data_IF_618684683240
#
_entry.id   IF_618684683240
#
_cell.length_a   1.000
_cell.length_b   1.000
_cell.length_c   1.000
_cell.angle_alpha   90.00
_cell.angle_beta   90.00
_cell.angle_gamma   90.00
#
_symmetry.space_group_name_H-M   'P 1'
#
loop_
_entity.id
_entity.type
_entity.pdbx_description
1 polymer ?
#
# COMPACT_ATOMS: atom_id res chain seq x y z
N UNK A 1 -29.10 -5.29 -37.80
CA UNK A 1 -29.25 -5.86 -36.33
C UNK A 1 -28.08 -5.39 -35.77
N UNK A 2 -28.05 -4.86 -34.96
CA UNK A 2 -26.83 -3.52 -34.25
C UNK A 2 -27.62 -3.08 -32.35
N UNK A 3 -28.49 -3.50 -32.24
CA UNK A 3 -29.08 -3.18 -31.04
C UNK A 3 -28.74 -3.96 -29.74
N UNK A 4 -28.34 -4.80 -30.24
CA UNK A 4 -28.22 -5.80 -29.07
C UNK A 4 -26.89 -5.84 -28.22
N UNK A 5 -25.93 -5.24 -29.23
CA UNK A 5 -24.27 -5.29 -28.70
C UNK A 5 -24.20 -4.10 -28.30
N UNK A 6 -24.99 -3.17 -28.56
CA UNK A 6 -24.70 -1.99 -27.81
C UNK A 6 -25.71 -2.16 -26.49
N UNK A 7 -26.75 -3.11 -26.38
CA UNK A 7 -27.33 -3.27 -25.17
C UNK A 7 -26.38 -3.76 -23.79
N UNK A 8 -25.65 -4.85 -24.61
CA UNK A 8 -24.88 -5.84 -24.34
C UNK A 8 -23.76 -4.94 -23.66
N UNK A 9 -23.23 -3.87 -24.21
CA UNK A 9 -22.09 -3.18 -24.00
C UNK A 9 -22.09 -2.63 -22.33
N UNK A 10 -24.06 -1.73 -22.51
CA UNK A 10 -23.86 -1.09 -21.34
C UNK A 10 -24.64 -1.44 -20.12
N UNK A 11 -25.06 -2.90 -20.31
CA UNK A 11 -25.14 -3.69 -19.29
C UNK A 11 -23.79 -4.21 -18.48
N UNK A 12 -22.67 -4.75 -19.69
CA UNK A 12 -21.59 -4.94 -19.10
C UNK A 12 -20.90 -3.65 -17.89
N UNK A 13 -21.13 -2.75 -18.50
CA UNK A 13 -20.37 -1.28 -17.97
C UNK A 13 -21.46 -0.98 -16.57
N UNK A 14 -22.53 -0.68 -16.48
CA UNK A 14 -23.20 -1.01 -15.63
C UNK A 14 -22.75 -2.13 -14.27
N UNK A 15 -22.70 -3.48 -14.94
CA UNK A 15 -22.16 -4.57 -14.13
C UNK A 15 -21.17 -4.20 -13.45
N UNK A 16 -19.70 -3.55 -13.99
CA UNK A 16 -18.46 -3.20 -13.41
C UNK A 16 -18.86 -2.07 -12.40
N UNK A 17 -19.32 -1.13 -12.39
CA UNK A 17 -19.73 0.06 -11.96
C UNK A 17 -20.23 -0.06 -10.50
N UNK A 18 -21.41 -1.21 -10.37
CA UNK A 18 -21.96 -1.79 -9.37
C UNK A 18 -20.89 -2.61 -8.65
N UNK A 19 -19.81 -3.62 -9.33
CA UNK A 19 -19.19 -4.37 -8.53
C UNK A 19 -17.67 -3.62 -8.88
N UNK A 20 -18.03 -2.09 -8.58
CA UNK A 20 -16.64 -1.06 -8.44
C UNK A 20 -17.38 -0.83 -7.36
N UNK A 21 -17.93 -0.22 -7.30
CA UNK A 21 -19.39 0.32 -5.77
C UNK A 21 -18.78 -0.50 -4.60
N UNK A 22 -19.17 -2.06 -4.81
CA UNK A 22 -19.75 -2.83 -3.77
C UNK A 22 -18.48 -3.65 -3.30
N UNK A 23 -17.12 -2.91 -4.20
CA UNK A 23 -15.79 -3.40 -3.99
C UNK A 23 -15.23 -2.76 -2.54
N UNK A 24 -15.85 -0.71 -3.17
CA UNK A 24 -15.44 0.28 -2.24
C UNK A 24 -15.90 0.03 -1.29
N UNK A 25 -17.28 -0.54 -1.06
CA UNK A 25 -17.89 -0.34 0.17
C UNK A 25 -17.39 -1.32 1.20
N UNK A 26 -16.78 -2.76 0.84
CA UNK A 26 -16.21 -3.70 1.76
C UNK A 26 -14.53 -3.55 1.66
N UNK A 27 -14.02 -2.00 1.40
CA UNK A 27 -12.86 -1.22 1.95
C UNK A 27 -12.81 -1.15 2.99
N UNK A 28 -12.67 -1.76 4.27
CA UNK A 28 -12.56 -1.66 5.29
C UNK A 28 -11.43 -0.54 6.00
N UNK A 29 -10.81 -0.31 5.18
CA UNK A 29 -9.27 0.59 5.77
C UNK A 29 -8.92 1.33 4.73
N UNK A 30 -9.22 3.20 4.94
CA UNK A 30 -8.58 3.62 3.95
C UNK A 30 -7.57 4.87 4.55
N UNK A 31 -6.43 4.48 3.97
CA UNK A 31 -5.31 5.26 4.48
C UNK A 31 -5.31 7.33 4.45
N UNK A 32 -4.75 7.58 5.19
CA UNK A 32 -5.30 9.29 5.32
C UNK A 32 -3.83 10.00 4.65
N UNK A 33 -2.98 9.43 3.54
CA UNK A 33 -2.11 9.91 2.77
C UNK A 33 -2.37 10.50 1.24
N UNK A 34 -3.83 10.50 1.15
CA UNK A 34 -4.48 10.94 0.05
C UNK A 34 -3.92 10.18 -1.49
N UNK A 35 -3.74 10.88 -2.14
CA UNK A 35 -2.97 10.34 -3.81
C UNK A 35 -1.26 9.86 -3.43
N UNK A 36 -0.64 9.84 -2.26
CA UNK A 36 0.77 9.21 -1.86
C UNK A 36 0.51 8.01 -1.62
N UNK A 37 1.40 7.21 -2.97
CA UNK A 37 2.08 5.81 -2.45
C UNK A 37 2.62 5.57 -1.12
N UNK A 38 2.41 4.20 -0.70
CA UNK A 38 3.02 3.59 0.56
C UNK A 38 4.11 3.91 0.47
N UNK A 39 5.04 3.60 -0.47
CA UNK A 39 6.13 4.40 -0.88
C UNK A 39 6.76 5.63 -0.62
N UNK A 40 6.29 6.61 -1.16
CA UNK A 40 6.36 7.73 -0.95
C UNK A 40 6.14 7.98 0.62
N UNK A 41 5.17 8.00 1.68
CA UNK A 41 4.53 7.87 2.64
C UNK A 41 5.97 7.63 3.52
N UNK A 42 6.86 6.44 3.21
CA UNK A 42 7.52 5.86 3.78
C UNK A 42 8.71 6.72 3.46
N UNK A 43 8.91 7.13 2.23
CA UNK A 43 10.17 7.89 1.74
C UNK A 43 10.55 9.23 2.54
N UNK A 44 9.26 10.30 2.77
CA UNK A 44 9.57 11.57 3.17
C UNK A 44 9.12 11.24 4.90
N UNK A 45 8.69 10.10 5.54
CA UNK A 45 8.59 10.18 6.54
C UNK A 45 10.71 9.53 7.04
N UNK A 46 11.16 9.12 6.70
CA UNK A 46 12.03 8.78 6.49
C UNK A 46 13.56 9.65 6.24
N UNK A 47 13.07 10.33 5.23
CA UNK A 47 14.43 11.62 5.10
C UNK A 47 13.95 13.14 6.25
N UNK A 48 12.38 12.73 6.83
CA UNK A 48 12.55 13.77 8.37
C UNK A 48 12.81 13.02 9.43
N UNK A 49 12.80 11.92 9.89
CA UNK A 49 12.89 10.99 11.17
C UNK A 49 14.78 10.79 11.32
N UNK A 50 15.46 10.74 9.75
CA UNK A 50 16.59 9.95 9.46
C UNK A 50 16.93 8.40 9.96
N UNK A 51 15.89 7.45 10.12
CA UNK A 51 15.90 6.41 10.32
C UNK A 51 14.68 5.70 9.56
N UNK A 52 15.02 4.71 8.80
CA UNK A 52 14.45 3.61 7.85
C UNK A 52 12.90 3.30 8.80
N UNK A 53 12.17 3.11 8.16
CA UNK A 53 10.88 3.16 8.60
C UNK A 53 10.19 1.30 8.11
N UNK A 54 9.96 1.01 9.43
CA UNK A 54 9.41 -0.60 9.17
C UNK A 54 7.90 -0.53 8.88
N UNK A 55 7.51 -1.67 8.14
CA UNK A 55 6.05 -2.15 8.05
C UNK A 55 5.02 -1.38 9.20
N UNK A 56 5.60 -2.05 10.25
CA UNK A 56 4.63 -1.62 11.58
C UNK A 56 4.47 -0.31 11.72
N UNK A 57 5.32 0.57 11.37
CA UNK A 57 5.30 1.85 12.20
C UNK A 57 4.59 2.35 10.88
N UNK A 58 4.93 2.28 9.36
CA UNK A 58 4.48 2.89 8.28
C UNK A 58 2.85 2.74 8.19
N UNK A 59 2.32 1.69 8.98
CA UNK A 59 0.65 1.32 8.89
C UNK A 59 0.22 2.56 10.28
N UNK A 60 1.19 3.04 11.46
CA UNK A 60 0.81 3.88 12.53
C UNK A 60 0.68 5.52 11.09
N UNK A 61 1.53 5.43 10.78
CA UNK A 61 1.81 6.87 9.75
C UNK A 61 0.51 6.93 9.09
N UNK A 62 0.40 5.91 8.42
CA UNK A 62 -0.95 6.17 7.31
C UNK A 62 -2.41 5.91 7.16
N UNK A 63 -2.34 5.50 9.03
CA UNK A 63 -3.70 4.81 9.37
C UNK A 63 -3.83 5.84 10.62
N UNK A 64 -3.45 7.35 10.81
CA UNK A 64 -3.29 8.68 11.36
C UNK A 64 -4.14 9.65 10.55
N UNK A 65 -4.95 10.16 11.78
CA UNK A 65 -5.67 11.40 10.86
C UNK A 65 -4.90 12.55 11.35
N UNK A 66 -4.79 13.88 11.03
CA UNK A 66 -3.82 14.86 10.93
C UNK A 66 -3.58 15.14 12.37
N UNK A 67 -4.79 15.29 13.40
CA UNK A 67 -4.39 15.45 14.74
C UNK A 67 -3.82 14.32 15.68
N UNK A 68 -3.43 13.11 15.08
CA UNK A 68 -2.54 11.84 15.78
C UNK A 68 -3.60 11.12 16.06
N UNK A 69 -4.92 11.07 15.72
CA UNK A 69 -5.95 10.11 16.38
C UNK A 69 -5.75 9.04 15.29
N UNK A 70 -6.22 7.66 15.59
CA UNK A 70 -6.40 6.70 15.04
C UNK A 70 -7.64 6.96 14.03
N UNK A 71 -7.34 6.64 12.47
CA UNK A 71 -8.75 6.70 11.98
C UNK A 71 -10.01 6.33 12.04
N UNK A 72 -10.24 5.09 12.84
CA UNK A 72 -11.32 3.80 13.35
C UNK A 72 -10.51 3.30 14.74
N UNK A 73 -11.48 2.97 15.45
CA UNK A 73 -11.37 2.25 16.64
C UNK A 73 -10.69 0.90 16.92
N UNK A 74 -10.51 -0.03 15.34
CA UNK A 74 -10.28 -1.20 14.88
C UNK A 74 -9.00 -0.77 14.92
N UNK A 75 -8.43 0.48 13.64
CA UNK A 75 -7.24 0.73 13.67
C UNK A 75 -6.62 1.59 14.73
N UNK A 76 -7.26 1.74 15.85
CA UNK A 76 -6.41 2.19 17.23
C UNK A 76 -6.21 0.72 17.68
N UNK A 77 -6.60 -0.56 18.09
CA UNK A 77 -6.49 -1.45 18.54
C UNK A 77 -5.10 -2.32 17.41
N UNK A 78 -5.67 -2.62 16.39
CA UNK A 78 -4.32 -2.72 15.74
C UNK A 78 -2.82 -1.78 15.86
N UNK A 79 -2.95 -0.16 16.11
CA UNK A 79 -1.61 0.19 16.38
C UNK A 79 -1.03 -0.23 17.59
N UNK A 80 -2.18 -0.27 18.66
CA UNK A 80 -1.21 -1.08 20.13
C UNK A 80 -0.90 -1.87 19.95
N UNK A 81 -1.31 -2.98 19.06
CA UNK A 81 -1.16 -4.45 19.14
C UNK A 81 0.34 -4.52 18.21
N UNK A 82 0.92 -3.70 17.45
CA UNK A 82 1.56 -3.58 16.73
C UNK A 82 3.02 -3.03 17.32
N UNK A 83 2.10 -2.17 18.65
CA UNK A 83 3.61 -1.36 18.84
C UNK A 83 3.72 -2.70 20.06
N UNK A 84 2.91 -3.60 20.86
CA UNK A 84 3.73 -4.17 21.94
C UNK A 84 4.50 -5.39 21.38
N UNK A 85 4.11 -5.95 20.27
CA UNK A 85 4.66 -6.70 19.34
C UNK A 85 5.94 -6.32 19.19
N UNK A 86 6.04 -4.76 19.00
CA UNK A 86 7.40 -4.59 17.95
C UNK A 86 8.32 -4.47 19.42
N UNK A 87 8.03 -3.89 20.27
CA UNK A 87 8.63 -3.92 22.37
C UNK A 87 8.85 -5.26 22.44
N UNK A 88 8.28 -6.24 22.02
CA UNK A 88 8.40 -7.59 22.44
C UNK A 88 9.71 -8.69 22.38
N UNK A 89 9.94 -8.50 20.44
CA UNK A 89 10.85 -8.91 19.54
C UNK A 89 11.95 -7.77 19.95
N UNK A 90 11.71 -6.30 20.19
CA UNK A 90 13.28 -5.69 20.15
C UNK A 90 13.64 -6.22 21.35
N UNK A 91 13.15 -6.50 22.59
CA UNK A 91 13.68 -7.43 23.71
C UNK A 91 14.39 -8.90 23.43
N UNK A 92 13.68 -9.75 22.44
CA UNK A 92 14.20 -10.54 21.73
C UNK A 92 15.59 -10.54 20.90
N UNK A 93 15.61 -9.31 20.04
CA UNK A 93 16.27 -9.34 19.56
C UNK A 93 17.50 -8.47 20.63
N UNK A 94 17.67 -7.79 20.89
CA UNK A 94 18.77 -7.58 22.48
C UNK A 94 19.36 -9.23 22.99
N UNK A 95 18.54 -10.02 22.78
CA UNK A 95 19.19 -10.91 23.81
C UNK A 95 19.79 -11.80 22.25
N UNK A 96 18.94 -12.46 21.35
CA UNK A 96 19.31 -12.96 19.99
C UNK A 96 19.80 -11.99 19.25
N UNK A 97 21.58 -12.27 18.63
CA UNK A 97 21.45 -11.06 17.27
C UNK A 97 21.74 -11.55 16.34
N UNK A 98 21.17 -12.94 15.92
CA UNK A 98 20.85 -13.46 14.81
C UNK A 98 19.56 -13.18 14.34
N UNK A 99 18.73 -12.44 14.94
CA UNK A 99 17.61 -12.23 14.50
C UNK A 99 17.49 -11.13 13.60
N UNK A 100 17.01 -11.16 12.00
CA UNK A 100 17.19 -10.04 11.27
C UNK A 100 15.77 -9.02 11.32
N UNK A 101 15.96 -7.60 11.31
CA UNK A 101 15.05 -7.11 11.60
C UNK A 101 13.60 -6.48 11.19
N UNK A 102 14.29 -7.20 9.59
CA UNK A 102 12.91 -6.90 8.33
C UNK A 102 12.29 -7.97 8.54
N UNK A 103 13.12 -9.09 8.78
CA UNK A 103 12.15 -10.49 9.15
C UNK A 103 11.23 -10.59 10.51
N UNK A 104 11.43 -9.55 11.03
CA UNK A 104 10.78 -9.11 12.61
C UNK A 104 9.58 -8.06 12.30
N UNK A 105 9.80 -7.23 11.55
CA UNK A 105 8.51 -6.55 11.10
C UNK A 105 7.82 -7.13 10.09
N UNK A 106 8.24 -8.06 9.04
CA UNK A 106 7.32 -8.57 8.73
C UNK A 106 6.42 -9.61 9.34
N UNK A 107 7.06 -10.28 10.24
CA UNK A 107 6.26 -11.15 11.01
C UNK A 107 5.42 -10.66 12.11
N UNK A 108 5.72 -9.51 12.76
CA UNK A 108 4.90 -8.89 13.51
C UNK A 108 3.71 -8.48 12.59
N UNK A 109 4.16 -7.56 11.23
CA UNK A 109 2.61 -7.67 10.56
C UNK A 109 2.13 -8.87 10.34
N UNK A 110 2.19 -10.03 10.05
CA UNK A 110 1.39 -11.78 9.98
C UNK A 110 0.73 -11.31 11.39
N UNK A 111 1.54 -11.17 12.45
CA UNK A 111 0.96 -11.87 13.49
C UNK A 111 -0.66 -10.96 13.78
N UNK A 112 -0.34 -9.78 13.66
CA UNK A 112 -1.05 -8.52 14.13
C UNK A 112 -2.31 -8.55 12.78
N UNK A 113 -1.71 -8.93 11.78
CA UNK A 113 -2.87 -8.96 10.05
C UNK A 113 -3.48 -9.56 10.03
N UNK A 114 -2.70 -11.11 10.53
CA UNK A 114 -2.80 -12.09 9.71
C UNK A 114 -1.97 -12.73 8.68
N UNK A 115 -1.53 -13.87 7.89
CA UNK A 115 -1.13 -14.47 6.80
C UNK A 115 -1.52 -13.65 5.78
N UNK A 116 -0.36 -13.45 4.72
CA UNK A 116 -1.10 -12.92 3.38
C UNK A 116 -1.77 -13.68 2.72
N UNK A 117 -2.83 -13.56 1.95
CA UNK A 117 -3.49 -14.49 1.50
C UNK A 117 -3.56 -14.14 0.36
N UNK A 118 -2.74 -15.58 -0.58
CA UNK A 118 -2.40 -15.08 -2.34
C UNK A 118 -3.56 -14.65 -2.78
N UNK A 119 -3.06 -13.98 -3.85
CA UNK A 119 -3.78 -13.40 -4.91
C UNK A 119 -4.31 -11.91 -3.89
N UNK A 120 -4.57 -11.72 -2.70
CA UNK A 120 -4.49 -10.48 -2.33
C UNK A 120 -3.31 -10.02 -1.69
N UNK A 121 -3.18 -8.50 -2.39
CA UNK A 121 -2.21 -7.83 -2.03
C UNK A 121 -2.47 -7.31 -0.02
N UNK A 122 -1.24 -7.51 0.21
CA UNK A 122 -1.86 -7.10 1.87
C UNK A 122 -1.35 -5.79 1.99
N UNK A 123 -2.35 -4.66 2.31
CA UNK A 123 -2.52 -3.56 2.53
C UNK A 123 -1.71 -2.61 2.06
N UNK A 124 -0.24 -2.99 2.48
CA UNK A 124 0.88 -2.04 2.14
C UNK A 124 1.78 -2.92 1.22
N UNK A 125 1.34 -2.76 -0.07
CA UNK A 125 2.19 -2.46 -1.25
C UNK A 125 3.23 -1.65 -1.35
N UNK A 126 4.46 -2.52 -1.24
CA UNK A 126 6.25 -1.41 -1.43
C UNK A 126 6.18 -1.45 -2.58
N UNK A 127 5.50 -0.89 -4.03
CA UNK A 127 5.74 -0.38 -4.77
C UNK A 127 7.21 0.21 -4.98
N UNK A 128 7.75 0.34 -5.78
CA UNK A 128 8.92 1.56 -6.09
C UNK A 128 8.17 2.77 -6.39
N UNK A 129 8.55 4.14 -5.49
CA UNK A 129 8.00 5.63 -5.77
C UNK A 129 8.28 6.03 -7.42
N UNK A 130 7.04 6.27 -8.23
CA UNK A 130 7.27 6.56 -9.70
C UNK A 130 7.93 7.72 -9.95
N UNK A 131 8.57 8.45 -8.56
CA UNK A 131 9.68 9.92 -8.59
C UNK A 131 10.81 9.25 -8.92
N UNK A 132 11.21 8.51 -8.26
CA UNK A 132 12.82 7.71 -8.38
C UNK A 132 12.75 6.97 -9.63
N UNK A 133 11.68 6.59 -10.31
CA UNK A 133 11.53 5.97 -11.80
C UNK A 133 11.93 7.12 -12.82
N UNK A 134 11.41 8.39 -12.50
CA UNK A 134 11.04 9.50 -13.50
C UNK A 134 12.49 10.41 -13.14
N UNK A 135 13.04 10.67 -12.01
CA UNK A 135 13.79 10.95 -11.84
C UNK A 135 15.28 10.34 -12.52
N UNK A 136 15.37 9.69 -13.03
CA UNK A 136 16.59 8.97 -14.08
C UNK A 136 16.55 9.38 -15.31
N UNK A 137 15.25 10.51 -15.38
CA UNK A 137 14.88 10.67 -16.72
C UNK A 137 14.76 12.59 -17.04
N UNK A 138 15.71 12.89 -16.00
CA UNK A 138 15.69 14.43 -16.09
C UNK A 138 16.67 15.00 -17.47
N UNK A 139 17.21 14.24 -17.99
CA UNK A 139 17.67 14.14 -19.34
C UNK A 139 17.03 13.14 -20.17
N UNK A 140 15.68 13.74 -21.07
CA UNK A 140 16.30 14.73 -22.25
C UNK A 140 14.90 15.06 -22.49
N UNK A 141 14.29 16.38 -22.81
CA UNK A 141 13.65 17.19 -23.71
C UNK A 141 12.36 16.22 -23.99
N UNK A 142 11.37 16.96 -23.97
CA UNK A 142 10.00 16.36 -24.69
C UNK A 142 10.63 16.53 -26.50
N UNK A 143 10.43 15.02 -26.62
CA UNK A 143 10.64 14.57 -28.40
C UNK A 143 9.31 14.45 -28.80
N UNK A 144 8.74 14.73 -29.41
CA UNK A 144 6.99 14.20 -29.69
C UNK A 144 6.89 13.49 -30.85
N UNK A 145 6.55 12.31 -30.70
CA UNK A 145 6.49 11.26 -31.64
C UNK A 145 6.87 9.94 -31.23
N UNK A 146 6.95 9.15 -30.27
CA UNK A 146 7.31 7.70 -30.25
C UNK A 146 5.97 7.44 -30.26
N UNK A 147 5.04 6.07 -30.96
CA UNK A 147 4.26 5.56 -30.89
C UNK A 147 4.74 3.83 -30.75
N UNK A 148 4.66 3.77 -29.38
CA UNK A 148 4.26 2.58 -28.49
C UNK A 148 3.55 1.81 -29.48
N UNK A 149 3.64 0.75 -30.19
CA UNK A 149 3.43 -0.42 -30.61
C UNK A 149 3.27 -1.30 -29.78
N UNK A 150 2.21 -1.88 -28.96
CA UNK A 150 2.71 -3.10 -27.53
C UNK A 150 1.84 -4.10 -28.77
N UNK A 151 2.66 -5.04 -29.19
CA UNK A 151 1.90 -6.96 -30.01
C UNK A 151 1.47 -8.03 -28.61
N UNK A 152 0.50 -7.99 -28.51
CA UNK A 152 0.54 -9.19 -28.24
C UNK A 152 0.54 -10.08 -28.72
N UNK A 153 1.27 -11.14 -28.29
CA UNK A 153 1.09 -12.24 -29.03
C UNK A 153 0.19 -13.30 -28.39
N UNK A 154 -0.31 -14.12 -29.11
CA UNK A 154 -1.18 -14.96 -28.61
C UNK A 154 -0.99 -16.29 -28.63
#
# INVERSE_FOLDING_TARGET
>A
MRLDSAIQRKERYYDREQVGTSSRQKQKFTHTVGSKSFACAAEIEELSSGRKIGRPQLFGITHRKKDGSPMSSEAGEIMEKLKDKKAEYEVIASTDSSVNLENIDNRIITEVLGLKRYGRVQFQGSSVNPTQFLDLARNNTCLPGVKLNLKFRG
#
